data_IF_679561352376
#
_entry.id   IF_679561352376
#
_cell.length_a   1.000
_cell.length_b   1.000
_cell.length_c   1.000
_cell.angle_alpha   90.00
_cell.angle_beta   90.00
_cell.angle_gamma   90.00
#
_symmetry.space_group_name_H-M   'P 1'
#
loop_
_entity.id
_entity.type
_entity.pdbx_description
1 polymer ?
#
# COMPACT_ATOMS: atom_id res chain seq x y z
N UNK A 1 -35.75 11.08 -1.44
CA UNK A 1 -34.87 11.47 -1.04
C UNK A 1 -34.18 11.70 -3.12
N UNK A 2 -33.53 12.77 -3.20
CA UNK A 2 -32.68 12.96 -4.12
C UNK A 2 -31.44 12.09 -3.82
N UNK A 3 -30.90 11.52 -5.21
CA UNK A 3 -29.64 10.74 -4.86
C UNK A 3 -28.17 11.71 -4.37
N UNK A 4 -28.51 13.12 -4.46
CA UNK A 4 -27.50 13.93 -4.37
C UNK A 4 -27.54 14.19 -2.33
N UNK A 5 -28.43 13.60 -1.93
CA UNK A 5 -29.01 13.88 -0.80
C UNK A 5 -28.12 12.57 0.11
N UNK A 6 -27.57 11.47 -0.67
CA UNK A 6 -27.14 10.49 0.26
C UNK A 6 -25.32 10.57 0.58
N UNK A 7 -24.75 10.00 2.02
CA UNK A 7 -23.65 9.92 1.97
C UNK A 7 -22.53 9.20 0.69
N UNK A 8 -23.15 8.47 -0.02
CA UNK A 8 -22.18 7.87 -1.10
C UNK A 8 -21.83 9.50 -1.99
N UNK A 9 -22.70 10.14 -2.46
CA UNK A 9 -22.80 11.15 -3.77
C UNK A 9 -21.97 12.46 -2.59
N UNK A 10 -22.04 12.29 -1.38
CA UNK A 10 -21.29 13.26 -0.84
C UNK A 10 -19.63 12.94 -1.05
N UNK A 11 -19.49 11.71 -0.70
CA UNK A 11 -17.92 10.94 -0.82
C UNK A 11 -17.70 11.05 -2.06
N UNK A 12 -18.61 10.28 -2.67
CA UNK A 12 -17.79 10.47 -4.33
C UNK A 12 -17.24 12.06 -4.57
N UNK A 13 -17.97 13.39 -4.00
CA UNK A 13 -17.53 14.23 -4.72
C UNK A 13 -17.02 15.24 -3.55
N UNK A 14 -15.39 14.50 -2.69
CA UNK A 14 -15.00 14.78 -1.66
C UNK A 14 -13.75 14.22 -2.31
N UNK A 15 -14.02 13.43 -3.43
CA UNK A 15 -12.75 12.33 -4.83
C UNK A 15 -11.78 13.31 -4.59
N UNK A 16 -12.02 14.51 -5.53
CA UNK A 16 -10.98 15.63 -5.82
C UNK A 16 -10.28 16.28 -5.52
N UNK A 17 -11.09 16.40 -3.77
CA UNK A 17 -10.23 17.14 -3.07
C UNK A 17 -8.91 16.39 -2.55
N UNK A 18 -9.43 15.11 -2.15
CA UNK A 18 -8.32 13.95 -1.40
C UNK A 18 -7.24 13.71 -2.23
N UNK A 19 -7.19 13.33 -4.02
CA UNK A 19 -6.44 13.23 -4.40
C UNK A 19 -5.45 14.63 -4.42
N UNK A 20 -6.09 15.89 -4.40
CA UNK A 20 -5.53 17.18 -4.65
C UNK A 20 -4.56 17.28 -3.22
N UNK A 21 -4.84 16.98 -2.35
CA UNK A 21 -4.37 16.78 -1.21
C UNK A 21 -3.24 15.47 -1.09
N UNK A 22 -3.42 14.65 -1.83
CA UNK A 22 -2.59 13.84 -1.73
C UNK A 22 -1.10 13.92 -1.43
N UNK A 23 -0.44 14.81 -2.25
CA UNK A 23 0.86 14.84 -2.94
C UNK A 23 1.63 16.02 -1.37
N UNK A 24 0.72 16.48 -0.79
CA UNK A 24 0.77 17.50 -0.05
C UNK A 24 1.39 16.54 1.15
N UNK A 25 0.47 15.63 1.53
CA UNK A 25 0.35 14.82 2.90
C UNK A 25 1.74 13.76 2.59
N UNK A 26 2.21 13.55 1.52
CA UNK A 26 2.74 12.18 1.18
C UNK A 26 4.17 12.21 0.77
N UNK A 27 4.72 13.72 0.42
CA UNK A 27 5.82 13.90 -0.32
C UNK A 27 6.99 14.06 0.24
N UNK A 28 6.57 13.68 1.25
CA UNK A 28 8.44 13.64 2.05
C UNK A 28 8.52 12.19 2.44
N UNK A 29 7.21 11.40 2.35
CA UNK A 29 6.98 10.02 3.10
C UNK A 29 8.20 9.32 1.29
N UNK A 30 7.19 9.66 0.29
CA UNK A 30 7.68 9.13 -0.60
C UNK A 30 9.05 9.18 -1.02
N UNK A 31 9.34 10.41 -1.17
CA UNK A 31 10.88 10.97 -1.46
C UNK A 31 11.96 9.73 -0.37
N UNK A 32 11.73 9.64 0.97
CA UNK A 32 12.43 8.78 1.60
C UNK A 32 12.09 7.56 1.01
N UNK A 33 10.95 7.44 0.49
CA UNK A 33 10.85 5.65 0.27
C UNK A 33 11.60 5.38 -0.86
N UNK A 34 11.38 6.58 -1.83
CA UNK A 34 12.75 6.19 -2.98
C UNK A 34 14.20 6.29 -2.73
N UNK A 35 14.41 7.53 -1.76
CA UNK A 35 16.09 7.20 -1.08
C UNK A 35 16.39 6.03 -0.61
N UNK A 36 15.06 5.51 -0.20
CA UNK A 36 15.88 4.15 1.23
C UNK A 36 16.07 2.83 -0.28
N UNK A 37 15.01 3.21 -1.22
CA UNK A 37 14.87 1.72 -2.23
C UNK A 37 15.64 1.83 -2.98
N UNK A 38 16.41 2.98 -3.17
CA UNK A 38 18.04 2.97 -3.86
C UNK A 38 18.86 2.64 -3.15
N UNK A 39 19.40 3.05 -2.36
CA UNK A 39 20.41 2.57 -1.07
C UNK A 39 20.25 1.03 -1.00
N UNK A 40 19.00 0.35 -0.51
CA UNK A 40 19.08 -1.01 -0.32
C UNK A 40 19.64 -1.72 -1.67
N UNK A 41 19.58 -1.17 -2.70
CA UNK A 41 19.51 -1.99 -4.09
C UNK A 41 18.38 -2.57 -4.18
N UNK A 42 17.21 -2.20 -4.14
CA UNK A 42 15.92 -2.90 -4.64
C UNK A 42 15.70 -2.92 -6.08
N UNK A 43 15.48 -4.26 -6.60
CA UNK A 43 15.00 -4.74 -7.71
C UNK A 43 13.54 -5.20 -8.30
N UNK A 44 12.86 -5.29 -7.59
CA UNK A 44 11.29 -5.83 -7.15
C UNK A 44 10.35 -5.40 -6.57
N UNK A 45 9.62 -5.22 -7.17
CA UNK A 45 8.17 -4.25 -6.24
C UNK A 45 7.36 -5.91 -5.49
N UNK A 46 7.11 -6.36 -4.47
CA UNK A 46 6.33 -6.78 -3.99
C UNK A 46 4.92 -6.30 -3.68
N UNK A 47 3.52 -6.83 -4.10
CA UNK A 47 2.36 -6.22 -4.24
C UNK A 47 1.47 -7.16 -3.18
N UNK A 48 0.94 -6.54 -1.90
CA UNK A 48 0.07 -7.75 -0.88
C UNK A 48 -1.13 -6.39 -1.05
N UNK A 49 -2.77 -7.08 -1.50
CA UNK A 49 -4.20 -6.34 -1.15
C UNK A 49 -5.07 -7.36 -0.95
N UNK A 50 -6.05 -6.93 -0.98
CA UNK A 50 -7.14 -7.49 -1.07
C UNK A 50 -8.58 -7.10 -1.97
N UNK A 51 -9.22 -7.86 -2.57
CA UNK A 51 -10.30 -6.99 -3.06
C UNK A 51 -10.00 -5.86 -4.27
N UNK A 52 -11.14 -4.92 -3.74
CA UNK A 52 -10.40 -3.41 -4.85
C UNK A 52 -9.10 -2.72 -4.01
N UNK A 53 -8.50 -2.87 -3.05
CA UNK A 53 -7.13 -2.51 -2.98
C UNK A 53 -6.35 -3.57 -3.80
N UNK A 54 -6.13 -4.57 -3.90
CA UNK A 54 -5.50 -5.24 -4.91
C UNK A 54 -5.82 -4.83 -6.95
N UNK A 55 -7.18 -4.44 -6.93
CA UNK A 55 -7.44 -4.10 -8.24
C UNK A 55 -6.42 -2.86 -8.18
N UNK A 56 -6.20 -2.22 -7.23
CA UNK A 56 -5.76 -0.71 -7.37
C UNK A 56 -4.04 -0.93 -7.89
N UNK A 57 -3.73 -2.32 -6.54
CA UNK A 57 -2.20 -2.42 -6.87
C UNK A 57 -1.91 -2.92 -8.27
N UNK A 58 -2.61 -3.42 -9.23
CA UNK A 58 -2.87 -4.00 -10.32
C UNK A 58 -3.06 -3.26 -11.74
N UNK A 59 -3.12 -1.67 -11.10
CA UNK A 59 -2.45 -0.76 -11.78
C UNK A 59 -1.56 0.02 -11.46
N UNK A 60 -1.19 -0.30 -10.41
CA UNK A 60 0.32 0.29 -9.78
C UNK A 60 1.65 -0.25 -10.26
N UNK A 61 0.71 -1.78 -10.55
CA UNK A 61 1.75 -2.70 -11.25
C UNK A 61 2.44 -2.04 -12.73
N UNK A 62 1.47 -1.62 -13.41
CA UNK A 62 1.93 -1.58 -14.97
C UNK A 62 2.46 -0.06 -14.99
N UNK A 63 1.87 1.13 -14.00
CA UNK A 63 2.86 1.77 -13.69
C UNK A 63 4.28 2.16 -13.48
N UNK A 64 4.21 0.98 -12.62
CA UNK A 64 5.90 0.32 -12.19
C UNK A 64 6.67 0.04 -13.05
N UNK A 65 6.44 -1.34 -13.58
CA UNK A 65 6.84 -1.44 -15.02
C UNK A 65 7.25 -0.67 -15.83
N UNK A 66 5.98 0.24 -16.53
CA UNK A 66 6.73 1.20 -17.47
C UNK A 66 7.30 2.03 -17.32
N UNK A 67 7.43 2.57 -15.61
CA UNK A 67 8.18 4.01 -15.60
C UNK A 67 9.27 4.27 -14.95
N UNK A 68 9.57 2.77 -14.07
CA UNK A 68 10.76 2.33 -13.10
C UNK A 68 11.76 1.68 -13.91
N UNK A 69 11.45 0.70 -14.62
CA UNK A 69 12.37 -0.35 -14.88
C UNK A 69 12.13 -0.89 -13.90
N UNK A 70 11.22 -0.99 -12.64
CA UNK A 70 11.54 -2.58 -11.87
C UNK A 70 10.64 -3.35 -12.70
N UNK A 71 10.91 -4.62 -11.87
CA UNK A 71 9.49 -5.83 -11.86
C UNK A 71 8.37 -5.33 -11.07
N UNK A 72 7.33 -5.89 -10.81
CA UNK A 72 6.70 -5.53 -9.89
C UNK A 72 5.27 -7.34 -9.89
N UNK A 73 5.27 -7.48 -8.96
CA UNK A 73 4.57 -8.70 -8.54
C UNK A 73 3.49 -8.92 -7.34
N UNK A 74 3.04 -10.14 -7.80
CA UNK A 74 1.73 -10.20 -6.44
C UNK A 74 2.48 -11.11 -5.61
N UNK A 75 2.27 -10.63 -4.34
CA UNK A 75 2.21 -11.60 -2.96
C UNK A 75 1.22 -12.36 -2.33
N UNK A 76 0.52 -13.82 -2.78
CA UNK A 76 -0.25 -14.19 -2.37
C UNK A 76 -0.13 -14.65 -0.55
N UNK A 77 -0.85 -13.66 0.04
CA UNK A 77 -1.08 -13.61 1.34
C UNK A 77 -1.07 -14.65 2.44
N UNK A 78 -1.54 -16.18 1.84
CA UNK A 78 -1.83 -17.49 2.21
C UNK A 78 -1.08 -18.12 2.04
N UNK A 79 0.23 -17.56 1.29
CA UNK A 79 1.65 -18.27 1.38
C UNK A 79 2.61 -18.76 2.53
N UNK A 80 2.07 -16.58 3.25
CA UNK A 80 2.93 -16.45 4.53
C UNK A 80 2.10 -17.21 5.49
N UNK A 81 1.04 -16.55 5.11
CA UNK A 81 0.16 -17.23 6.77
C UNK A 81 -0.48 -18.18 7.14
N UNK A 82 -0.76 -19.10 5.69
CA UNK A 82 -1.06 -20.55 5.54
C UNK A 82 -0.02 -21.75 5.43
N UNK A 83 0.97 -21.37 5.08
CA UNK A 83 1.52 -22.57 4.16
C UNK A 83 3.07 -22.41 4.54
N UNK A 84 3.50 -21.03 5.49
CA UNK A 84 4.45 -21.63 6.10
C UNK A 84 5.59 -20.57 4.63
N UNK A 85 5.43 -20.07 3.51
CA UNK A 85 6.46 -20.71 2.77
C UNK A 85 7.50 -19.33 2.88
N UNK A 86 8.70 -19.93 2.06
CA UNK A 86 9.99 -19.35 2.27
C UNK A 86 9.87 -18.13 1.12
N UNK A 87 9.45 -17.60 1.63
CA UNK A 87 9.38 -15.86 0.41
C UNK A 87 10.62 -15.40 0.94
N UNK A 88 11.20 -15.05 -0.04
CA UNK A 88 12.61 -14.13 -0.06
C UNK A 88 12.26 -12.31 0.10
N UNK A 89 12.26 -11.59 1.13
CA UNK A 89 11.71 -10.29 0.57
C UNK A 89 13.40 -9.44 0.67
N UNK A 90 13.94 -10.08 1.03
CA UNK A 90 15.10 -8.97 1.43
C UNK A 90 15.83 -7.69 0.38
N UNK A 91 15.79 -8.16 -0.55
CA UNK A 91 15.86 -7.50 -1.55
C UNK A 91 15.04 -6.57 -2.52
N UNK A 92 13.73 -6.36 -1.69
CA UNK A 92 12.51 -6.17 -2.51
C UNK A 92 11.83 -4.79 -1.71
N UNK A 93 10.74 -4.11 -2.05
CA UNK A 93 10.16 -2.83 -2.14
C UNK A 93 8.97 -3.94 -1.81
N UNK A 94 7.97 -3.58 -0.56
CA UNK A 94 7.19 -4.60 -0.05
C UNK A 94 6.01 -3.80 0.37
N UNK A 95 5.00 -3.77 -0.61
CA UNK A 95 3.71 -2.41 -0.64
C UNK A 95 2.38 -3.46 -0.32
N UNK A 96 2.07 -3.20 0.86
CA UNK A 96 1.00 -3.88 1.67
C UNK A 96 -0.44 -2.18 1.20
N UNK A 97 -1.05 -2.55 0.75
CA UNK A 97 -2.88 -2.05 0.69
C UNK A 97 -3.69 -2.75 1.37
N UNK A 98 -4.68 -1.79 1.95
CA UNK A 98 -5.66 -1.76 2.94
C UNK A 98 -6.54 -0.51 3.16
N UNK A 99 -7.23 -0.62 2.79
CA UNK A 99 -7.94 0.96 2.77
C UNK A 99 -8.05 1.05 4.15
N UNK A 100 -8.72 0.01 5.23
CA UNK A 100 -8.70 0.53 6.40
C UNK A 100 -7.66 0.00 7.45
N UNK A 101 -6.68 -0.28 6.92
CA UNK A 101 -5.45 -1.30 7.50
C UNK A 101 -5.30 -2.52 8.49
N UNK A 102 -6.52 -3.06 8.67
CA UNK A 102 -7.02 -4.09 9.18
C UNK A 102 -6.79 -5.24 8.85
N UNK A 103 -6.24 -5.62 7.68
CA UNK A 103 -6.49 -7.22 6.66
C UNK A 103 -5.49 -7.82 7.19
N UNK A 104 -5.62 -8.49 8.18
CA UNK A 104 -4.52 -9.62 9.05
C UNK A 104 -3.43 -10.56 7.78
N UNK A 105 -4.05 -10.26 7.04
CA UNK A 105 -2.74 -11.35 6.05
C UNK A 105 -2.22 -10.24 5.13
N UNK A 106 -2.08 -8.75 4.98
CA UNK A 106 -1.61 -8.23 4.32
C UNK A 106 -0.82 -7.54 5.45
N UNK A 107 -1.06 -7.65 6.62
CA UNK A 107 0.05 -6.98 7.68
C UNK A 107 1.14 -8.42 8.00
N UNK A 108 0.44 -9.72 8.24
CA UNK A 108 1.75 -10.85 8.18
C UNK A 108 2.83 -10.43 7.32
N UNK A 109 2.38 -10.47 5.53
CA UNK A 109 3.35 -10.03 4.63
C UNK A 109 4.26 -9.04 4.90
N UNK A 110 3.87 -8.01 5.64
CA UNK A 110 4.46 -6.52 6.03
C UNK A 110 5.40 -7.05 7.07
N UNK A 111 4.93 -7.59 7.91
CA UNK A 111 5.78 -7.79 9.12
C UNK A 111 6.93 -9.28 8.48
N UNK A 112 6.38 -9.96 7.87
CA UNK A 112 7.58 -10.93 7.22
C UNK A 112 8.82 -10.65 6.89
N UNK A 113 8.38 -9.17 5.55
CA UNK A 113 8.85 -8.84 4.79
C UNK A 113 9.94 -7.72 5.46
N UNK A 114 9.94 -7.02 6.66
CA UNK A 114 10.27 -6.11 7.54
C UNK A 114 11.61 -7.49 8.07
N UNK A 115 10.96 -8.16 8.63
CA UNK A 115 12.21 -9.25 9.71
C UNK A 115 13.27 -9.67 8.66
N UNK A 116 13.04 -9.57 7.22
CA UNK A 116 13.48 -10.07 6.51
C UNK A 116 14.17 -8.37 5.73
N UNK A 117 14.58 -7.12 6.33
CA UNK A 117 15.52 -5.97 6.20
C UNK A 117 15.03 -5.56 4.80
N UNK A 118 13.34 -6.43 3.94
CA UNK A 118 12.72 -5.15 2.87
C UNK A 118 12.17 -4.19 3.17
N UNK A 119 12.34 -2.92 2.31
CA UNK A 119 12.04 -1.74 2.31
C UNK A 119 10.51 -2.53 2.44
N UNK A 120 9.31 -1.57 3.47
CA UNK A 120 8.29 -1.83 3.50
C UNK A 120 7.36 -0.72 3.72
N UNK A 121 6.47 -0.21 3.03
CA UNK A 121 5.48 0.43 2.80
C UNK A 121 4.03 -0.40 3.07
N UNK A 122 3.33 0.44 3.51
CA UNK A 122 1.66 0.57 4.12
C UNK A 122 0.79 1.72 3.40
N UNK A 123 -0.36 1.21 2.46
CA UNK A 123 -1.00 2.23 1.99
C UNK A 123 -2.58 1.92 2.62
N UNK A 124 -3.11 3.54 3.39
CA UNK A 124 -4.39 2.89 4.08
C UNK A 124 -5.03 5.03 4.69
N UNK A 125 -6.23 4.34 4.56
CA UNK A 125 -7.00 5.44 5.15
C UNK A 125 -6.69 5.84 6.76
N UNK A 126 -6.02 5.24 7.59
CA UNK A 126 -6.08 5.26 8.80
C UNK A 126 -4.61 5.06 9.08
N UNK A 127 -3.78 6.04 9.70
CA UNK A 127 -2.54 6.21 10.41
C UNK A 127 -2.45 5.49 11.52
N UNK A 128 -3.25 5.04 12.51
CA UNK A 128 -3.27 4.53 13.49
C UNK A 128 -3.80 2.77 13.21
N UNK A 129 -3.43 2.70 12.40
CA UNK A 129 -4.08 1.22 11.94
C UNK A 129 -2.81 0.26 12.48
N UNK A 130 -3.50 -1.32 12.80
CA UNK A 130 -2.36 -2.11 12.21
C UNK A 130 -1.14 -2.17 11.29
N UNK A 131 -1.69 -2.19 10.03
CA UNK A 131 -0.96 -2.27 8.81
C UNK A 131 0.18 -1.06 9.03
N UNK A 132 -0.21 0.38 9.07
CA UNK A 132 0.65 1.53 9.18
C UNK A 132 1.57 1.33 10.53
N UNK A 133 1.48 0.75 11.37
CA UNK A 133 2.43 0.62 12.22
C UNK A 133 3.59 -0.48 12.09
N UNK A 134 3.11 -1.49 11.48
CA UNK A 134 3.73 -2.92 10.96
C UNK A 134 4.59 -2.39 9.94
N UNK A 135 4.54 -1.30 8.62
CA UNK A 135 5.38 -0.85 8.22
C UNK A 135 6.42 0.00 8.56
N UNK A 136 7.61 0.22 7.58
CA UNK A 136 8.24 1.31 7.75
C UNK A 136 7.97 2.13 7.25
N UNK A 137 7.46 2.55 6.15
CA UNK A 137 6.52 3.96 5.52
C UNK A 137 5.03 3.58 5.34
N UNK A 138 4.59 4.49 5.80
CA UNK A 138 3.12 4.90 5.40
C UNK A 138 2.38 5.89 4.72
N UNK A 139 1.84 5.62 3.54
CA UNK A 139 1.27 6.44 2.63
C UNK A 139 -0.40 6.75 3.07
N UNK A 140 -0.58 7.85 3.62
CA UNK A 140 -1.90 7.95 3.95
C UNK A 140 -2.76 8.51 2.57
N UNK A 141 -4.07 7.80 2.91
CA UNK A 141 -4.87 7.79 1.41
C UNK A 141 -5.28 9.40 1.63
N UNK A 142 -5.84 10.14 3.37
CA UNK A 142 -6.23 10.93 3.45
C UNK A 142 -7.89 11.19 2.80
N UNK A 143 -8.39 10.30 2.73
CA UNK A 143 -9.90 10.20 1.85
C UNK A 143 -11.06 10.49 3.25
N UNK A 144 -10.57 10.70 4.16
CA UNK A 144 -11.59 10.87 4.94
C UNK A 144 -12.14 9.84 5.93
N UNK A 145 -13.20 9.65 6.90
CA UNK A 145 -13.62 8.83 7.44
C UNK A 145 -14.59 8.55 6.47
N UNK A 146 -14.81 6.96 6.49
CA UNK A 146 -15.58 6.05 5.67
C UNK A 146 -16.99 6.10 6.53
N UNK A 147 -18.04 6.29 6.21
CA UNK A 147 -19.43 5.95 6.95
C UNK A 147 -20.35 4.89 6.72
#
# INVERSE_FOLDING_TARGET
>A
MKYKDTLMWKEISETERAIAGFNAVNAKTIAAIVADTEKHGVKNVCLAGRGTSDHALFYFKYLVEIMSGYTAGYVAPSVVTMYDGKVDFSANLVIGCSQSGYAADVIAVIEKAKEQGAVTVAVTNDADSPLAKAAEYHIYLNAGKEV
#
